data_IF_331687630714
#
_entry.id   IF_331687630714
#
_cell.length_a   1.000
_cell.length_b   1.000
_cell.length_c   1.000
_cell.angle_alpha   90.00
_cell.angle_beta   90.00
_cell.angle_gamma   90.00
#
_symmetry.space_group_name_H-M   'P 1'
#
loop_
_entity.id
_entity.type
_entity.pdbx_description
1 polymer ?
#
# COMPACT_ATOMS: atom_id res chain seq x y z
N UNK A 1 42.66 -26.95 9.82
CA UNK A 1 41.75 -25.68 9.24
C UNK A 1 40.71 -26.72 9.13
N UNK A 2 39.51 -26.53 10.51
CA UNK A 2 38.33 -27.04 10.82
C UNK A 2 37.25 -25.75 9.67
N UNK A 3 36.26 -26.28 9.23
CA UNK A 3 35.49 -25.52 8.03
C UNK A 3 34.37 -24.98 9.07
N UNK A 4 34.26 -23.64 9.54
CA UNK A 4 33.34 -22.84 10.02
C UNK A 4 32.14 -23.53 10.58
N UNK A 5 32.92 -23.83 12.06
CA UNK A 5 31.71 -23.81 12.81
C UNK A 5 30.57 -22.43 12.95
N UNK A 6 29.33 -23.16 12.31
CA UNK A 6 28.15 -22.21 12.40
C UNK A 6 27.48 -22.97 13.80
N UNK A 7 27.70 -21.83 14.70
CA UNK A 7 26.97 -22.52 16.17
C UNK A 7 25.77 -22.91 15.51
N UNK A 8 24.97 -23.98 15.93
CA UNK A 8 23.48 -24.38 15.68
C UNK A 8 22.99 -23.83 17.07
N UNK A 9 22.39 -22.27 16.32
CA UNK A 9 21.09 -21.84 17.55
C UNK A 9 19.94 -22.57 17.29
N UNK A 10 19.60 -22.48 18.58
CA UNK A 10 18.55 -23.38 18.57
C UNK A 10 17.02 -22.53 17.91
N UNK A 11 16.48 -23.55 17.63
CA UNK A 11 15.75 -23.35 16.39
C UNK A 11 14.27 -22.16 16.77
N UNK A 12 14.08 -22.06 18.09
CA UNK A 12 13.41 -20.81 18.28
C UNK A 12 13.99 -19.61 18.63
N UNK A 13 14.95 -19.36 18.16
CA UNK A 13 15.71 -17.85 17.79
C UNK A 13 16.25 -17.82 16.39
N UNK A 14 15.60 -18.66 15.62
CA UNK A 14 15.36 -18.53 14.04
C UNK A 14 13.78 -18.38 13.28
N UNK A 15 12.87 -19.22 14.13
CA UNK A 15 11.27 -18.63 13.94
C UNK A 15 11.14 -17.90 15.38
N UNK A 16 10.00 -17.09 14.40
CA UNK A 16 9.05 -16.32 15.51
C UNK A 16 8.71 -16.52 16.16
N UNK A 17 8.26 -17.32 17.11
CA UNK A 17 7.45 -18.43 17.37
C UNK A 17 5.97 -18.48 17.23
N UNK A 18 5.31 -19.64 17.50
CA UNK A 18 4.00 -19.91 16.94
C UNK A 18 2.68 -19.03 17.26
N UNK A 19 3.33 -17.97 18.49
CA UNK A 19 1.75 -17.14 19.10
C UNK A 19 2.16 -15.68 18.04
N UNK A 20 3.03 -15.72 17.49
CA UNK A 20 3.31 -14.35 16.94
C UNK A 20 2.93 -14.58 15.32
N UNK A 21 2.86 -15.54 14.75
CA UNK A 21 2.33 -16.33 13.34
C UNK A 21 0.99 -16.38 13.67
N UNK A 22 0.25 -16.96 14.64
CA UNK A 22 -0.89 -16.44 15.01
C UNK A 22 -1.86 -15.45 14.85
N UNK A 23 -1.12 -14.68 15.59
CA UNK A 23 -1.09 -12.83 15.56
C UNK A 23 -1.53 -12.80 14.40
N UNK A 24 -0.36 -12.57 13.71
CA UNK A 24 -0.22 -11.91 12.28
C UNK A 24 -1.60 -12.62 11.41
N UNK A 25 -2.13 -13.58 11.58
CA UNK A 25 -3.03 -14.34 10.56
C UNK A 25 -4.42 -13.85 11.18
N UNK A 26 -4.15 -13.26 12.25
CA UNK A 26 -5.91 -13.11 13.55
C UNK A 26 -5.61 -11.38 12.77
N UNK A 27 -4.74 -10.78 12.44
CA UNK A 27 -4.90 -9.62 11.88
C UNK A 27 -5.18 -9.18 10.47
N UNK A 28 -4.70 -9.74 9.38
CA UNK A 28 -5.34 -10.19 8.54
C UNK A 28 -6.42 -10.39 7.84
N UNK A 29 -7.55 -11.82 8.74
CA UNK A 29 -8.50 -12.16 8.81
C UNK A 29 -9.38 -10.96 9.50
N UNK A 30 -8.89 -9.87 10.54
CA UNK A 30 -9.73 -9.06 11.11
C UNK A 30 -9.76 -7.91 9.95
N UNK A 31 -8.48 -7.49 9.48
CA UNK A 31 -9.03 -6.53 8.31
C UNK A 31 -9.23 -6.65 7.17
N UNK A 32 -9.14 -8.22 6.52
CA UNK A 32 -9.79 -8.83 5.29
C UNK A 32 -11.45 -8.37 6.04
N UNK A 33 -11.90 -9.24 6.80
CA UNK A 33 -13.55 -8.46 7.46
C UNK A 33 -13.63 -7.43 7.84
N UNK A 34 -13.57 -6.32 8.22
CA UNK A 34 -13.43 -5.06 8.02
C UNK A 34 -13.93 -3.94 6.98
N UNK A 35 -12.95 -4.85 5.97
CA UNK A 35 -12.09 -3.79 4.59
C UNK A 35 -14.39 -4.53 3.85
N UNK A 36 -14.35 -5.72 4.17
CA UNK A 36 -15.79 -6.38 3.46
C UNK A 36 -16.61 -5.83 3.66
N UNK A 37 -16.72 -5.87 4.90
CA UNK A 37 -18.01 -5.06 6.02
C UNK A 37 -18.09 -3.06 5.18
N UNK A 38 -17.11 -2.49 5.18
CA UNK A 38 -17.30 -1.28 4.49
C UNK A 38 -17.28 -1.25 3.32
N UNK A 39 -17.00 -1.99 2.17
CA UNK A 39 -17.76 -2.22 1.00
C UNK A 39 -18.77 -2.26 0.94
N UNK A 40 -19.46 -3.58 1.80
CA UNK A 40 -20.80 -3.65 1.88
C UNK A 40 -21.99 -2.76 2.14
N UNK A 41 -21.31 -1.89 3.53
CA UNK A 41 -21.69 -0.89 3.58
C UNK A 41 -21.77 0.70 2.95
N UNK A 42 -20.86 0.77 2.09
CA UNK A 42 -21.10 1.82 0.67
C UNK A 42 -22.01 1.07 -0.19
N UNK A 43 -21.88 0.26 -0.98
CA UNK A 43 -22.93 -0.68 -1.83
C UNK A 43 -24.29 -0.81 -1.06
N UNK A 44 -24.80 -0.74 0.30
CA UNK A 44 -25.87 -0.33 0.73
C UNK A 44 -26.71 1.08 0.67
N UNK A 45 -25.73 1.71 0.59
CA UNK A 45 -25.94 3.31 0.90
C UNK A 45 -26.38 3.96 -0.58
N UNK A 46 -26.70 5.02 -1.38
CA UNK A 46 -26.83 5.30 -2.33
C UNK A 46 -25.88 6.63 -2.86
N UNK A 47 -25.21 7.15 -1.73
CA UNK A 47 -24.00 7.68 -2.08
C UNK A 47 -22.90 7.27 -1.45
N UNK A 48 -23.33 6.05 -0.86
CA UNK A 48 -21.80 5.43 0.07
C UNK A 48 -20.93 4.70 -0.46
N UNK A 49 -21.03 4.69 -1.80
CA UNK A 49 -19.70 4.00 -3.15
C UNK A 49 -18.73 5.40 -2.88
N UNK A 50 -19.44 6.69 -2.88
CA UNK A 50 -18.42 7.84 -3.37
C UNK A 50 -17.42 7.94 -2.35
N UNK A 51 -18.46 8.13 -1.54
CA UNK A 51 -17.29 8.04 0.02
C UNK A 51 -16.57 7.41 0.55
N UNK A 52 -16.67 5.65 0.03
CA UNK A 52 -16.10 5.04 0.36
C UNK A 52 -14.59 4.94 -0.42
N UNK A 53 -14.88 5.06 -1.92
CA UNK A 53 -13.86 5.90 -2.67
C UNK A 53 -12.95 6.70 -2.46
N UNK A 54 -13.25 7.47 -2.03
CA UNK A 54 -12.57 8.80 -1.36
C UNK A 54 -11.74 8.39 -0.13
N UNK A 55 -12.30 7.96 0.81
CA UNK A 55 -11.82 7.53 2.02
C UNK A 55 -10.71 6.73 1.54
N UNK A 56 -10.81 5.70 0.52
CA UNK A 56 -10.30 4.50 0.09
C UNK A 56 -8.76 5.11 -0.45
N UNK A 57 -8.82 6.09 -1.39
CA UNK A 57 -8.07 6.79 -2.42
C UNK A 57 -7.16 7.19 -1.42
N UNK A 58 -7.58 8.05 -0.10
CA UNK A 58 -6.96 8.91 1.00
C UNK A 58 -5.90 7.19 1.75
N UNK A 59 -6.55 6.63 2.11
CA UNK A 59 -5.85 5.57 2.59
C UNK A 59 -4.84 5.00 1.87
N UNK A 60 -4.97 4.51 0.97
CA UNK A 60 -3.85 3.84 0.14
C UNK A 60 -2.88 4.95 -0.13
N UNK A 61 -3.01 6.12 -0.55
CA UNK A 61 -2.23 7.05 -0.78
C UNK A 61 -1.35 7.35 0.50
N UNK A 62 -1.82 7.21 1.74
CA UNK A 62 -1.32 7.92 3.04
C UNK A 62 0.13 6.32 3.04
N UNK A 63 -0.74 4.79 3.02
CA UNK A 63 0.22 3.80 2.53
C UNK A 63 1.48 3.79 2.33
N UNK A 64 0.83 4.18 0.55
CA UNK A 64 1.69 3.92 -0.71
C UNK A 64 3.10 4.83 -0.26
N UNK A 65 2.44 6.23 0.05
CA UNK A 65 3.98 7.08 1.06
C UNK A 65 4.87 6.87 1.34
N UNK A 66 4.28 6.03 2.58
CA UNK A 66 4.91 5.66 3.83
C UNK A 66 6.35 4.07 3.37
N UNK A 67 5.38 3.48 2.29
CA UNK A 67 5.85 2.42 1.51
C UNK A 67 7.38 3.02 1.07
N UNK A 68 6.67 3.88 0.19
CA UNK A 68 7.80 4.74 -1.03
C UNK A 68 8.64 5.60 -0.39
N UNK A 69 8.45 6.18 1.14
CA UNK A 69 9.42 6.71 1.76
C UNK A 69 10.63 5.69 2.53
N UNK A 70 9.98 4.35 2.79
CA UNK A 70 10.99 3.60 3.01
C UNK A 70 11.65 3.30 1.65
N UNK A 71 11.44 2.95 0.39
CA UNK A 71 12.25 2.33 -0.65
C UNK A 71 13.34 3.49 -0.86
N UNK A 72 13.11 4.72 -0.31
CA UNK A 72 14.21 5.64 -0.56
C UNK A 72 15.11 5.91 0.22
N UNK A 73 14.74 5.41 1.60
CA UNK A 73 15.45 5.66 2.80
C UNK A 73 16.97 4.31 2.57
N UNK A 74 15.90 3.14 1.87
CA UNK A 74 16.72 2.10 1.32
C UNK A 74 18.39 2.04 1.13
N UNK A 75 18.17 2.79 -0.55
CA UNK A 75 19.02 3.22 -1.26
C UNK A 75 19.81 3.90 -0.47
N UNK A 76 19.64 5.18 0.46
CA UNK A 76 20.37 6.36 1.03
C UNK A 76 21.71 5.27 1.96
N UNK A 77 20.73 4.42 2.71
CA UNK A 77 21.56 4.00 4.08
C UNK A 77 22.43 2.91 3.25
N UNK A 78 22.02 2.59 2.00
CA UNK A 78 23.46 1.80 1.31
C UNK A 78 24.14 2.75 0.70
N UNK A 79 24.10 3.49 -0.26
CA UNK A 79 25.34 4.51 -0.48
C UNK A 79 26.02 4.91 0.42
N UNK A 80 25.36 5.82 1.82
CA UNK A 80 26.56 6.40 2.66
C UNK A 80 27.44 5.40 3.54
N UNK A 81 27.09 4.15 3.39
CA UNK A 81 27.78 3.25 3.93
C UNK A 81 27.62 2.84 5.76
N UNK A 82 26.21 3.29 5.96
CA UNK A 82 25.77 3.66 7.40
C UNK A 82 26.00 2.13 8.29
N UNK A 83 26.79 2.00 8.68
CA UNK A 83 27.10 0.24 9.31
C UNK A 83 26.41 0.62 10.71
N UNK A 84 25.67 1.91 11.29
CA UNK A 84 24.73 1.74 12.26
C UNK A 84 23.46 1.46 11.75
N UNK A 85 23.22 1.85 10.88
CA UNK A 85 21.51 1.75 10.38
C UNK A 85 21.29 0.55 10.15
N UNK A 86 22.14 -0.36 10.06
CA UNK A 86 21.25 -2.00 9.73
C UNK A 86 19.66 -2.62 10.68
N UNK A 87 19.55 -1.91 11.80
CA UNK A 87 18.22 -2.09 11.88
C UNK A 87 17.60 -1.36 10.91
N UNK A 88 17.41 -0.22 11.22
CA UNK A 88 16.39 0.38 10.31
C UNK A 88 16.58 0.53 9.09
N UNK A 89 17.20 0.04 8.52
CA UNK A 89 17.33 -0.40 6.91
C UNK A 89 16.32 -1.59 6.79
N UNK A 90 16.39 -2.64 7.62
CA UNK A 90 15.66 -3.63 8.06
C UNK A 90 14.60 -3.62 8.04
N UNK A 91 14.35 -2.55 9.32
CA UNK A 91 12.74 -2.05 9.05
C UNK A 91 12.02 -1.53 7.29
N UNK A 92 12.96 -0.22 6.74
CA UNK A 92 12.63 -0.05 5.83
C UNK A 92 12.41 -1.12 4.63
N UNK A 93 13.33 -2.13 4.61
CA UNK A 93 12.94 -3.16 3.55
C UNK A 93 11.57 -3.94 3.69
N UNK A 94 11.51 -4.23 5.14
CA UNK A 94 9.70 -4.86 4.90
C UNK A 94 9.18 -3.61 5.27
N UNK A 95 9.04 -2.53 5.25
CA UNK A 95 8.33 -1.26 5.14
C UNK A 95 7.74 -1.17 3.89
N UNK A 96 9.14 -1.31 2.50
CA UNK A 96 8.74 -0.92 1.47
C UNK A 96 8.43 -2.62 0.74
N UNK A 97 8.75 -3.48 1.24
CA UNK A 97 7.84 -5.04 0.31
C UNK A 97 6.73 -4.98 0.66
N UNK A 98 5.78 -4.12 1.31
CA UNK A 98 4.19 -3.49 1.38
C UNK A 98 3.53 -3.50 -0.51
N UNK A 99 4.62 -2.36 -1.25
CA UNK A 99 4.05 -1.39 -1.86
C UNK A 99 3.53 -2.70 -3.14
N UNK A 100 4.03 -4.20 -3.43
CA UNK A 100 3.65 -5.20 -4.40
C UNK A 100 1.94 -5.33 -3.60
N UNK A 101 1.99 -5.22 -2.39
CA UNK A 101 0.10 -5.36 -1.98
C UNK A 101 -0.09 -4.12 -2.40
N UNK A 102 0.55 -2.76 -1.86
CA UNK A 102 -1.04 -1.86 -2.10
C UNK A 102 -0.60 -1.28 -3.59
N UNK A 103 0.27 -1.98 -4.39
CA UNK A 103 -0.66 -1.87 -5.99
C UNK A 103 -2.16 -2.33 -6.29
N UNK A 104 -2.17 -3.98 -5.61
CA UNK A 104 -3.46 -4.56 -5.54
C UNK A 104 -4.26 -3.87 -4.66
N UNK A 105 -4.03 -3.05 -3.73
CA UNK A 105 -5.52 -2.37 -3.26
C UNK A 105 -5.63 -1.23 -3.95
N UNK A 106 -4.56 -0.80 -4.61
CA UNK A 106 -4.66 0.22 -5.91
C UNK A 106 -5.93 0.22 -6.88
N UNK A 107 -6.38 -1.15 -6.97
CA UNK A 107 -7.22 -1.33 -8.13
C UNK A 107 -8.57 -1.04 -7.86
N UNK A 108 -9.40 -0.54 -6.63
CA UNK A 108 -10.39 -0.61 -6.85
C UNK A 108 -10.48 1.10 -7.52
N UNK A 109 -9.49 2.17 -6.99
CA UNK A 109 -9.01 3.31 -7.25
C UNK A 109 -9.09 3.35 -9.18
N UNK A 110 -8.37 2.57 -9.89
CA UNK A 110 -8.73 2.54 -10.95
C UNK A 110 -10.17 1.99 -11.53
N UNK A 111 -11.05 1.19 -10.98
CA UNK A 111 -12.14 1.35 -11.12
C UNK A 111 -12.95 2.45 -11.25
N UNK A 112 -12.74 3.09 -9.73
CA UNK A 112 -13.71 4.56 -9.74
C UNK A 112 -13.12 5.24 -10.47
N UNK A 113 -12.54 5.41 -11.40
CA UNK A 113 -11.50 6.86 -11.60
C UNK A 113 -12.76 8.00 -11.77
N UNK A 114 -13.83 7.79 -12.62
CA UNK A 114 -14.94 8.50 -13.21
C UNK A 114 -15.73 8.86 -12.17
N UNK A 115 -15.59 8.48 -10.64
CA UNK A 115 -16.23 9.08 -9.51
C UNK A 115 -15.09 9.68 -8.46
N UNK A 116 -14.02 9.37 -8.82
CA UNK A 116 -13.31 10.32 -7.93
C UNK A 116 -12.42 11.53 -8.37
N UNK A 117 -12.60 11.21 -9.86
CA UNK A 117 -11.58 12.68 -10.85
C UNK A 117 -12.30 13.38 -11.65
N UNK A 118 -12.59 14.23 -11.32
CA UNK A 118 -13.49 15.05 -12.47
C UNK A 118 -13.33 15.01 -13.95
N UNK A 119 -11.99 15.20 -13.82
CA UNK A 119 -11.09 15.54 -15.45
C UNK A 119 -11.49 13.66 -16.10
N UNK A 120 -12.08 12.45 -15.57
CA UNK A 120 -12.66 11.73 -16.14
C UNK A 120 -14.08 11.86 -16.57
N UNK A 121 -14.82 12.65 -15.95
CA UNK A 121 -15.82 12.36 -16.29
C UNK A 121 -16.55 13.17 -17.66
N UNK A 122 -16.88 12.71 -18.74
CA UNK A 122 -17.09 13.37 -19.60
C UNK A 122 -17.82 14.51 -19.83
N UNK A 123 -19.00 14.79 -19.13
CA UNK A 123 -20.17 15.65 -19.23
C UNK A 123 -18.80 16.78 -18.31
N UNK A 124 -18.27 16.76 -17.55
CA UNK A 124 -17.37 17.52 -17.03
C UNK A 124 -16.68 18.44 -18.07
N UNK A 125 -15.70 17.16 -19.08
CA UNK A 125 -14.58 17.86 -19.87
C UNK A 125 -15.04 18.46 -20.73
N UNK A 126 -16.47 18.09 -21.51
CA UNK A 126 -17.51 18.80 -22.44
C UNK A 126 -17.49 20.43 -21.94
N UNK A 127 -18.13 20.61 -20.49
CA UNK A 127 -18.34 21.69 -19.84
C UNK A 127 -17.04 22.64 -19.48
N UNK A 128 -15.67 22.32 -19.26
CA UNK A 128 -14.99 23.09 -19.03
C UNK A 128 -13.56 22.90 -19.80
N UNK A 129 -12.95 23.94 -20.37
CA UNK A 129 -12.74 24.24 -21.50
C UNK A 129 -11.34 23.96 -20.87
N UNK A 130 -11.16 24.55 -19.96
CA UNK A 130 -9.55 23.42 -19.09
C UNK A 130 -9.50 22.55 -19.16
N UNK A 131 -10.45 21.33 -18.50
CA UNK A 131 -10.25 20.25 -19.17
C UNK A 131 -10.10 19.65 -19.88
N UNK A 132 -11.21 20.15 -20.99
CA UNK A 132 -10.51 20.14 -22.40
C UNK A 132 -8.99 20.06 -23.05
N UNK A 133 -8.42 21.24 -22.38
CA UNK A 133 -7.18 21.00 -22.83
C UNK A 133 -5.90 20.58 -22.47
N UNK A 134 -6.37 19.78 -20.99
CA UNK A 134 -5.69 19.15 -20.42
C UNK A 134 -6.18 17.07 -20.69
N UNK A 135 -6.70 17.23 -21.52
CA UNK A 135 -7.10 15.88 -22.34
C UNK A 135 -6.06 15.15 -22.86
N UNK A 136 -5.35 15.75 -23.49
CA UNK A 136 -3.83 14.92 -24.00
C UNK A 136 -3.00 14.26 -23.05
N UNK A 137 -3.05 14.54 -21.60
CA UNK A 137 -2.40 14.14 -20.28
C UNK A 137 -3.49 13.41 -19.64
N UNK A 138 -4.43 14.10 -19.33
CA UNK A 138 -5.51 13.74 -18.40
C UNK A 138 -6.68 12.62 -18.86
N UNK A 139 -6.66 11.74 -19.69
CA UNK A 139 -7.55 11.03 -20.36
C UNK A 139 -7.49 9.18 -19.81
N UNK A 140 -8.90 8.60 -19.69
CA UNK A 140 -9.37 7.44 -19.80
C UNK A 140 -9.23 6.93 -20.89
N UNK A 141 -8.60 5.37 -21.19
CA UNK A 141 -8.59 4.64 -22.46
C UNK A 141 -10.09 4.13 -22.78
#
# INVERSE_FOLDING_TARGET
MQPNAVADLPQDQITLGEPLAQRAGMLWTAGALALSAAAVFGWLHADGMRWFLHSWLLNVTFYVSLSLGALWLVPILHLTRAGWAVAVRRLAEVMGANFGVLAILFVPVLLGIDTLYEWADPLAVQNDPLLSHKAPYLNVP
#
